data_IF_346720319868
#
_entry.id   IF_346720319868
#
_cell.length_a   1.000
_cell.length_b   1.000
_cell.length_c   1.000
_cell.angle_alpha   90.00
_cell.angle_beta   90.00
_cell.angle_gamma   90.00
#
_symmetry.space_group_name_H-M   'P 1'
#
loop_
_entity.id
_entity.type
_entity.pdbx_description
1 polymer ?
#
# COMPACT_ATOMS: atom_id res chain seq x y z
N UNK A 1 23.92 5.51 -27.46
CA UNK A 1 23.12 5.64 -28.44
C UNK A 1 22.66 6.78 -27.52
N UNK A 2 22.01 8.11 -27.47
CA UNK A 2 21.19 8.91 -27.26
C UNK A 2 19.69 8.01 -27.43
N UNK A 3 19.13 7.67 -25.92
CA UNK A 3 17.57 7.25 -25.98
C UNK A 3 16.88 8.16 -25.51
N UNK A 4 15.70 8.41 -25.94
CA UNK A 4 14.70 9.28 -26.31
C UNK A 4 13.34 8.40 -26.08
N UNK A 5 12.19 9.47 -25.53
CA UNK A 5 11.02 9.03 -25.47
C UNK A 5 10.36 9.17 -26.99
N UNK A 6 9.66 8.78 -27.56
CA UNK A 6 9.20 8.97 -28.93
C UNK A 6 7.70 9.05 -28.68
N UNK A 7 7.27 8.06 -28.29
CA UNK A 7 5.89 8.10 -27.96
C UNK A 7 5.44 7.30 -26.65
N UNK A 8 3.82 8.06 -25.92
CA UNK A 8 3.25 7.75 -24.81
C UNK A 8 1.92 7.60 -25.04
N UNK A 9 1.18 6.60 -25.05
CA UNK A 9 -0.18 6.11 -25.21
C UNK A 9 -0.76 5.49 -24.11
N UNK A 10 -1.91 5.72 -23.94
CA UNK A 10 -2.70 5.05 -22.90
C UNK A 10 -4.11 3.84 -23.42
N UNK A 11 -4.25 3.49 -22.49
CA UNK A 11 -5.72 2.43 -22.23
C UNK A 11 -6.32 2.78 -20.61
N UNK A 12 -7.54 2.61 -21.40
CA UNK A 12 -8.66 2.51 -20.47
C UNK A 12 -9.27 0.55 -19.62
N UNK A 13 -8.15 -0.12 -18.93
CA UNK A 13 -8.28 -1.31 -18.36
C UNK A 13 -9.46 -1.61 -17.00
N UNK A 14 -9.77 -2.40 -16.73
CA UNK A 14 -10.07 -2.50 -15.29
C UNK A 14 -9.18 -3.01 -14.03
N UNK A 15 -9.22 -2.47 -12.48
CA UNK A 15 -9.06 -2.90 -11.87
C UNK A 15 -9.55 -4.15 -11.29
N UNK A 16 -8.99 -4.90 -10.07
CA UNK A 16 -9.58 -5.70 -9.70
C UNK A 16 -11.00 -5.90 -8.96
N UNK A 17 -11.67 -5.00 -8.90
CA UNK A 17 -13.00 -4.60 -8.69
C UNK A 17 -13.56 -3.97 -9.33
N UNK A 18 -13.05 -4.44 -10.72
CA UNK A 18 -13.81 -4.33 -11.95
C UNK A 18 -14.65 -2.39 -12.27
N UNK A 19 -13.23 -1.92 -11.79
CA UNK A 19 -13.76 -0.64 -11.99
C UNK A 19 -12.49 -0.24 -12.73
N UNK A 20 -12.66 1.02 -14.15
CA UNK A 20 -11.91 1.79 -15.23
C UNK A 20 -10.84 2.10 -13.95
N UNK A 21 -9.50 2.10 -14.73
CA UNK A 21 -8.02 2.50 -14.51
C UNK A 21 -7.22 2.53 -15.78
N UNK A 22 -6.11 2.99 -15.92
CA UNK A 22 -5.02 3.91 -16.88
C UNK A 22 -3.91 2.24 -16.99
N UNK A 23 -3.54 2.13 -18.22
CA UNK A 23 -2.32 1.89 -18.30
C UNK A 23 -2.03 2.72 -19.34
N UNK A 24 -0.40 3.05 -19.32
CA UNK A 24 0.25 3.62 -20.01
C UNK A 24 1.59 2.54 -20.86
N UNK A 25 1.60 2.96 -21.97
CA UNK A 25 3.11 2.59 -22.31
C UNK A 25 3.71 4.08 -22.63
N UNK A 26 5.19 3.74 -22.54
CA UNK A 26 6.10 4.60 -23.01
C UNK A 26 7.13 3.84 -24.16
N UNK A 27 7.39 4.53 -25.32
CA UNK A 27 7.79 3.58 -25.75
C UNK A 27 8.97 4.69 -26.22
N UNK A 28 10.55 4.30 -26.57
CA UNK A 28 11.76 4.47 -26.93
C UNK A 28 12.29 4.52 -27.95
N UNK A 29 13.17 5.41 -29.10
CA UNK A 29 13.63 5.32 -30.01
C UNK A 29 14.39 4.26 -30.19
N UNK A 30 14.72 3.43 -29.55
CA UNK A 30 15.54 2.27 -29.81
C UNK A 30 14.58 1.29 -29.21
N UNK A 31 13.12 1.63 -29.83
CA UNK A 31 12.35 0.23 -29.54
C UNK A 31 12.16 -0.60 -28.40
N UNK A 32 12.58 0.32 -27.51
CA UNK A 32 12.05 -0.31 -25.66
C UNK A 32 10.74 0.42 -25.53
N UNK A 33 10.20 -0.74 -24.56
CA UNK A 33 8.83 -0.09 -24.34
C UNK A 33 8.72 -0.56 -22.57
N UNK A 34 8.09 0.97 -21.77
CA UNK A 34 7.89 0.68 -20.47
C UNK A 34 6.24 0.46 -20.00
N UNK A 35 5.66 -0.23 -19.49
CA UNK A 35 4.58 -0.27 -19.41
C UNK A 35 3.68 -0.30 -17.70
N UNK A 36 2.96 0.60 -17.76
CA UNK A 36 2.44 0.10 -15.97
C UNK A 36 1.17 0.69 -16.20
N UNK A 37 0.46 0.06 -15.03
CA UNK A 37 -0.87 -0.13 -15.11
C UNK A 37 -0.94 0.88 -13.48
N UNK A 38 -2.42 1.41 -13.28
CA UNK A 38 -2.31 2.37 -11.71
C UNK A 38 -3.77 2.09 -10.81
N UNK A 39 -3.42 1.53 -9.69
CA UNK A 39 -4.03 1.56 -8.50
C UNK A 39 -5.18 2.36 -8.33
N UNK A 40 -6.32 1.83 -7.70
CA UNK A 40 -7.37 3.02 -7.13
C UNK A 40 -7.39 2.61 -5.68
N UNK A 41 -7.48 3.67 -4.89
CA UNK A 41 -8.63 3.09 -3.32
C UNK A 41 -10.19 2.84 -3.48
N UNK A 42 -10.29 2.28 -2.43
CA UNK A 42 -11.92 2.46 -1.77
C UNK A 42 -11.55 3.28 -0.72
N UNK A 43 -11.41 3.16 0.09
CA UNK A 43 -10.95 4.39 0.98
C UNK A 43 -10.01 5.52 0.61
N UNK A 44 -10.15 6.76 0.57
CA UNK A 44 -8.99 7.81 0.04
C UNK A 44 -9.27 9.07 1.12
N UNK A 45 -8.06 9.48 1.59
CA UNK A 45 -8.07 10.30 2.97
C UNK A 45 -8.26 11.61 1.79
N UNK A 46 -8.22 12.85 2.82
CA UNK A 46 -9.37 13.82 2.00
C UNK A 46 -8.14 14.62 1.46
N UNK A 47 -6.73 14.88 1.10
CA UNK A 47 -5.42 15.19 1.11
C UNK A 47 -4.49 14.02 -0.19
N UNK A 48 -5.67 12.93 -0.49
CA UNK A 48 -4.91 12.47 -1.77
C UNK A 48 -5.03 13.76 -2.57
N UNK A 49 -3.63 13.18 -4.06
CA UNK A 49 -3.63 13.53 -4.96
C UNK A 49 -4.75 13.34 -5.93
N UNK A 50 -5.81 13.39 -6.58
CA UNK A 50 -6.73 12.91 -6.97
C UNK A 50 -6.34 12.50 -8.36
N UNK A 51 -7.34 11.28 -8.22
CA UNK A 51 -7.55 10.62 -9.16
C UNK A 51 -8.53 11.04 -10.04
N UNK A 52 -8.27 11.18 -11.33
CA UNK A 52 -9.52 12.13 -12.30
C UNK A 52 -10.16 11.02 -12.76
N UNK A 53 -11.38 11.31 -12.78
CA UNK A 53 -12.72 9.93 -13.28
C UNK A 53 -13.33 10.84 -14.12
N UNK A 54 -14.02 10.46 -15.09
CA UNK A 54 -15.06 11.23 -16.28
C UNK A 54 -16.41 11.57 -15.73
N UNK A 55 -17.03 10.92 -14.50
CA UNK A 55 -18.76 11.38 -14.01
C UNK A 55 -19.23 11.11 -14.95
N UNK A 56 -19.57 10.53 -16.08
CA UNK A 56 -20.10 9.79 -17.17
C UNK A 56 -21.33 9.17 -16.63
N UNK A 57 -22.23 9.11 -15.75
CA UNK A 57 -23.43 7.89 -15.30
C UNK A 57 -23.67 6.64 -16.20
N UNK A 58 -23.71 6.77 -17.74
CA UNK A 58 -24.01 5.75 -18.19
C UNK A 58 -22.79 4.93 -18.82
N UNK A 59 -21.74 5.38 -18.43
CA UNK A 59 -20.82 4.30 -18.42
C UNK A 59 -19.81 4.51 -17.32
N UNK A 60 -19.42 2.91 -16.78
CA UNK A 60 -19.20 2.58 -15.51
C UNK A 60 -19.70 3.13 -14.18
N UNK A 61 -21.12 3.79 -14.23
CA UNK A 61 -21.35 4.34 -13.37
C UNK A 61 -20.88 5.86 -12.52
N UNK A 62 -20.13 6.25 -14.30
CA UNK A 62 -19.61 7.63 -13.43
C UNK A 62 -17.97 7.50 -13.41
N UNK A 63 -17.31 6.48 -13.40
CA UNK A 63 -15.96 5.75 -12.77
C UNK A 63 -14.95 5.49 -14.21
N UNK A 64 -15.43 5.94 -15.51
CA UNK A 64 -14.56 6.02 -16.97
C UNK A 64 -13.33 6.87 -16.27
N UNK A 65 -12.26 6.82 -16.98
CA UNK A 65 -10.83 7.76 -16.75
C UNK A 65 -10.63 7.73 -18.40
N UNK A 66 -12.00 8.25 -19.46
CA UNK A 66 -11.07 8.68 -20.50
C UNK A 66 -10.76 10.00 -19.92
N UNK A 67 -10.63 10.75 -19.28
CA UNK A 67 -10.19 12.49 -19.59
C UNK A 67 -8.77 12.21 -19.19
N UNK A 68 -8.64 11.32 -18.23
CA UNK A 68 -7.37 10.78 -17.91
C UNK A 68 -5.99 10.34 -19.45
N UNK A 69 -6.77 9.51 -19.70
CA UNK A 69 -6.43 9.15 -21.23
C UNK A 69 -5.98 9.93 -22.06
N UNK A 70 -7.04 10.75 -22.70
CA UNK A 70 -6.83 12.31 -23.23
C UNK A 70 -5.76 13.29 -22.51
N UNK A 71 -5.83 13.12 -21.43
CA UNK A 71 -4.20 14.27 -20.55
C UNK A 71 -3.24 13.73 -21.17
N UNK A 72 -3.26 12.40 -21.18
CA UNK A 72 -2.00 12.02 -21.45
C UNK A 72 -1.32 11.89 -23.07
N UNK A 73 -2.14 11.77 -24.00
CA UNK A 73 -2.44 12.00 -25.39
C UNK A 73 -2.04 13.32 -25.76
N UNK A 74 -3.12 14.47 -25.16
CA UNK A 74 -3.33 15.78 -25.27
C UNK A 74 -2.00 16.58 -24.86
N UNK A 75 -1.64 16.44 -23.69
CA UNK A 75 -0.56 17.52 -22.73
C UNK A 75 0.65 16.66 -22.16
N UNK A 76 0.66 15.33 -21.91
CA UNK A 76 1.48 14.60 -21.46
C UNK A 76 2.78 13.84 -23.09
N UNK A 77 2.09 13.43 -23.47
CA UNK A 77 3.09 12.93 -24.58
C UNK A 77 3.52 13.51 -25.51
N UNK A 78 3.18 15.14 -25.39
CA UNK A 78 3.67 16.15 -26.16
C UNK A 78 4.64 16.77 -25.60
N UNK A 79 4.39 17.12 -24.47
CA UNK A 79 5.20 17.85 -23.34
C UNK A 79 6.50 16.61 -22.97
N UNK A 80 6.57 15.89 -22.75
CA UNK A 80 7.94 14.70 -22.80
C UNK A 80 8.20 14.20 -23.57
N UNK A 81 7.96 14.52 -25.31
CA UNK A 81 8.77 13.55 -26.20
C UNK A 81 10.29 14.39 -26.27
N UNK A 82 10.95 13.57 -26.69
CA UNK A 82 12.57 13.86 -26.88
C UNK A 82 13.60 13.86 -25.65
N UNK A 83 12.32 13.94 -24.60
CA UNK A 83 13.23 13.61 -23.02
C UNK A 83 13.87 12.08 -23.26
N UNK A 84 14.88 12.08 -22.10
CA UNK A 84 15.77 11.39 -21.66
C UNK A 84 14.82 10.44 -20.75
N UNK A 85 14.63 9.52 -20.95
CA UNK A 85 13.72 8.52 -19.81
C UNK A 85 14.52 8.00 -18.75
N UNK A 86 16.22 8.63 -18.73
CA UNK A 86 16.92 7.98 -17.76
C UNK A 86 16.75 9.55 -16.65
N UNK A 87 16.20 10.34 -16.72
CA UNK A 87 16.27 11.57 -16.23
C UNK A 87 14.79 11.55 -15.36
N UNK A 88 14.45 10.51 -14.42
CA UNK A 88 13.41 10.24 -13.98
C UNK A 88 12.38 11.88 -13.21
N UNK A 89 13.44 12.43 -12.47
CA UNK A 89 13.27 13.41 -11.63
C UNK A 89 12.59 14.57 -12.46
N UNK A 90 13.62 14.76 -13.66
CA UNK A 90 13.22 16.28 -14.54
C UNK A 90 12.14 15.73 -14.78
N UNK A 91 11.33 14.62 -15.94
CA UNK A 91 10.16 14.08 -16.42
C UNK A 91 9.56 13.71 -15.08
N UNK A 92 9.06 13.76 -14.49
CA UNK A 92 8.25 13.66 -13.14
C UNK A 92 7.51 15.12 -12.94
N UNK A 93 8.78 16.21 -12.29
CA UNK A 93 8.36 17.48 -12.37
C UNK A 93 8.47 17.97 -13.38
N UNK A 94 8.60 18.16 -14.72
CA UNK A 94 8.20 18.27 -16.05
C UNK A 94 6.15 18.39 -15.86
N UNK A 95 5.97 17.06 -15.50
CA UNK A 95 4.49 16.91 -15.19
C UNK A 95 3.98 17.55 -14.36
N UNK A 96 4.68 17.48 -13.33
CA UNK A 96 4.12 18.54 -12.09
C UNK A 96 3.84 19.87 -12.54
N UNK A 97 4.50 20.18 -13.77
CA UNK A 97 4.72 21.87 -14.06
C UNK A 97 3.68 22.01 -14.97
N UNK A 98 3.16 20.81 -15.99
CA UNK A 98 2.48 20.87 -16.55
C UNK A 98 0.72 20.64 -16.11
N UNK A 99 0.70 20.26 -14.84
CA UNK A 99 -0.34 19.92 -14.56
C UNK A 99 -0.84 21.63 -13.73
N UNK A 100 0.78 22.17 -12.85
CA UNK A 100 0.21 23.13 -12.05
C UNK A 100 -0.82 23.80 -10.79
N UNK A 101 -1.63 22.27 -10.52
CA UNK A 101 -2.35 22.04 -9.23
C UNK A 101 -0.95 21.59 -8.42
N UNK A 102 -2.06 22.13 -7.44
CA UNK A 102 -1.07 21.08 -6.06
C UNK A 102 -1.51 19.64 -5.91
N UNK A 103 -2.21 19.33 -5.84
CA UNK A 103 -2.76 17.73 -5.79
C UNK A 103 -3.05 17.19 -7.48
N UNK A 104 -2.73 17.59 -8.40
CA UNK A 104 -2.68 17.09 -9.78
C UNK A 104 -3.89 17.07 -10.20
N UNK A 105 -5.10 17.73 -9.85
CA UNK A 105 -6.54 18.21 -10.23
C UNK A 105 -6.71 18.32 -11.52
N UNK A 106 -5.70 18.95 -12.50
CA UNK A 106 -5.78 19.09 -13.85
C UNK A 106 -5.80 18.24 -14.74
N UNK A 107 -4.47 16.97 -14.09
CA UNK A 107 -4.50 16.31 -15.38
C UNK A 107 -4.86 14.92 -14.46
N UNK A 108 -4.95 14.44 -13.63
CA UNK A 108 -5.36 13.65 -12.76
C UNK A 108 -3.61 12.73 -12.49
N UNK A 109 -3.63 12.90 -11.18
CA UNK A 109 -2.90 11.60 -10.43
C UNK A 109 -2.35 10.60 -11.24
N UNK A 110 -3.69 9.66 -11.65
CA UNK A 110 -3.65 8.54 -12.34
C UNK A 110 -2.88 8.65 -13.43
N UNK A 111 -3.29 9.72 -14.26
CA UNK A 111 -2.25 9.85 -15.70
C UNK A 111 -1.48 10.08 -15.53
N UNK A 112 -0.34 10.63 -14.33
CA UNK A 112 0.99 11.07 -14.45
C UNK A 112 1.46 10.00 -13.38
N UNK A 113 0.94 9.17 -12.43
CA UNK A 113 1.66 8.41 -12.12
C UNK A 113 2.11 7.26 -13.28
N UNK A 114 1.04 6.85 -13.81
CA UNK A 114 1.06 5.64 -15.19
C UNK A 114 2.53 5.71 -15.57
N UNK A 115 2.28 7.59 -16.66
CA UNK A 115 3.57 7.44 -16.96
C UNK A 115 4.70 7.96 -16.22
N UNK A 116 5.16 8.26 -15.00
CA UNK A 116 5.94 8.27 -14.26
C UNK A 116 6.79 6.60 -13.87
N UNK A 117 6.07 5.68 -13.75
CA UNK A 117 5.59 4.26 -13.92
C UNK A 117 6.93 3.86 -15.13
N UNK A 118 5.98 4.24 -16.35
CA UNK A 118 6.11 3.67 -17.53
C UNK A 118 7.44 3.77 -18.10
N UNK A 119 7.58 5.51 -17.35
CA UNK A 119 9.09 6.12 -18.10
C UNK A 119 10.19 4.84 -17.24
N UNK A 120 9.87 4.79 -15.80
CA UNK A 120 10.86 4.15 -14.66
C UNK A 120 11.46 2.73 -15.48
N UNK A 121 10.27 1.86 -15.90
CA UNK A 121 10.22 0.65 -16.55
C UNK A 121 11.24 0.81 -17.90
N UNK A 122 10.24 1.58 -18.72
CA UNK A 122 11.74 1.87 -19.93
C UNK A 122 12.92 2.03 -20.11
N UNK A 123 13.45 2.96 -19.01
CA UNK A 123 14.57 3.34 -18.20
C UNK A 123 15.21 2.23 -17.76
N UNK A 124 14.76 1.72 -17.10
CA UNK A 124 15.30 0.10 -17.06
C UNK A 124 15.82 -0.52 -17.68
N UNK A 125 14.81 -1.02 -18.62
CA UNK A 125 15.01 -2.24 -19.29
C UNK A 125 16.06 -1.66 -20.75
N UNK A 126 15.85 -0.22 -20.83
CA UNK A 126 16.99 0.56 -21.75
C UNK A 126 18.36 0.43 -21.56
N UNK A 127 18.55 0.22 -20.07
CA UNK A 127 20.10 0.54 -19.20
C UNK A 127 20.32 -1.37 -18.65
N UNK A 128 19.46 -2.20 -19.39
CA UNK A 128 19.22 -3.71 -18.94
C UNK A 128 19.54 -3.99 -17.64
N UNK A 129 19.00 -3.27 -17.24
CA UNK A 129 18.95 -3.59 -15.23
C UNK A 129 17.06 -3.75 -15.01
N UNK A 130 17.23 -4.76 -13.90
CA UNK A 130 15.73 -5.06 -13.58
C UNK A 130 15.30 -3.57 -12.57
N UNK A 131 14.27 -3.63 -12.58
CA UNK A 131 13.72 -1.93 -12.33
C UNK A 131 13.76 -2.16 -10.78
N UNK A 132 14.13 -3.12 -9.52
CA UNK A 132 14.79 -2.57 -8.53
C UNK A 132 15.85 -1.84 -8.23
N UNK A 133 17.03 -2.66 -9.43
CA UNK A 133 18.61 -2.47 -9.17
C UNK A 133 18.60 -0.63 -10.20
N UNK A 134 17.82 -0.72 -11.00
CA UNK A 134 18.18 0.93 -11.26
C UNK A 134 17.40 1.93 -10.53
N UNK A 135 16.30 1.29 -9.83
CA UNK A 135 15.61 2.68 -8.60
C UNK A 135 16.57 2.35 -7.79
N UNK A 136 17.21 1.51 -7.10
CA UNK A 136 17.59 1.13 -5.59
C UNK A 136 19.56 1.23 -5.98
N UNK A 137 19.86 1.52 -7.14
CA UNK A 137 21.17 1.25 -7.20
C UNK A 137 21.81 -0.32 -6.81
N UNK A 138 22.72 -0.29 -6.31
CA UNK A 138 23.75 -1.55 -6.19
C UNK A 138 23.37 -1.85 -4.62
N UNK A 139 22.90 -1.48 -3.62
CA UNK A 139 22.21 -1.75 -2.42
C UNK A 139 20.95 -2.04 -2.51
N UNK A 140 20.18 -1.89 -3.61
CA UNK A 140 18.75 -2.83 -3.50
C UNK A 140 18.56 -4.52 -3.50
N UNK A 141 19.15 -4.98 -2.12
CA UNK A 141 19.31 -6.29 -2.01
C UNK A 141 18.04 -6.81 -0.88
N UNK A 142 17.61 -5.84 -0.50
CA UNK A 142 16.79 -6.11 1.00
C UNK A 142 14.91 -6.54 0.35
N UNK A 143 14.68 -7.88 0.89
CA UNK A 143 13.42 -8.19 0.63
C UNK A 143 13.30 -7.76 1.57
N UNK A 144 11.39 -7.09 1.73
CA UNK A 144 10.52 -6.98 2.32
C UNK A 144 9.74 -7.62 3.53
N UNK A 145 9.40 -7.69 4.64
CA UNK A 145 8.79 -9.01 5.34
C UNK A 145 7.27 -8.39 4.82
N UNK A 146 6.22 -9.28 4.19
CA UNK A 146 4.81 -9.09 4.44
C UNK A 146 3.75 -9.06 5.16
N UNK A 147 3.39 -7.72 5.26
CA UNK A 147 2.03 -7.63 6.36
C UNK A 147 0.64 -8.13 5.59
N UNK A 148 0.61 -9.33 5.80
CA UNK A 148 -0.39 -9.93 5.16
C UNK A 148 -1.86 -10.18 5.27
N UNK A 149 -2.72 -9.07 4.68
CA UNK A 149 -4.07 -9.39 5.41
C UNK A 149 -4.84 -10.77 5.59
N UNK A 150 -5.57 -11.31 6.64
CA UNK A 150 -5.99 -12.03 6.74
C UNK A 150 -7.75 -12.49 6.77
N UNK A 151 -8.08 -11.03 7.74
CA UNK A 151 -9.38 -11.31 7.84
C UNK A 151 -9.86 -9.47 7.68
N UNK A 152 -10.84 -9.42 6.65
CA UNK A 152 -11.46 -7.88 6.47
C UNK A 152 -12.50 -7.91 7.40
N UNK A 153 -12.87 -6.39 7.97
CA UNK A 153 -13.60 -5.42 8.22
C UNK A 153 -14.44 -4.22 7.48
N UNK A 154 -14.72 -3.22 8.21
CA UNK A 154 -14.86 -1.65 8.30
C UNK A 154 -15.95 -2.09 6.95
N UNK A 155 -14.90 -0.96 5.23
CA UNK A 155 -15.20 -0.54 4.63
C UNK A 155 -14.88 -2.01 3.09
N UNK A 156 -14.23 -2.58 3.58
CA UNK A 156 -13.55 -3.81 2.53
C UNK A 156 -14.56 -5.15 2.87
N UNK A 157 -14.89 -4.90 3.91
CA UNK A 157 -15.94 -6.11 3.53
C UNK A 157 -17.36 -5.62 4.92
N UNK A 158 -18.41 -6.56 4.30
CA UNK A 158 -20.17 -6.85 5.07
C UNK A 158 -19.32 -7.78 5.68
N UNK A 159 -18.45 -7.67 7.29
CA UNK A 159 -18.31 -8.24 8.58
C UNK A 159 -18.74 -7.38 9.47
N UNK A 160 -18.83 -8.55 10.92
CA UNK A 160 -18.92 -7.87 12.08
C UNK A 160 -18.04 -6.97 12.77
N UNK A 161 -16.71 -6.55 12.19
CA UNK A 161 -15.42 -6.15 12.75
C UNK A 161 -15.99 -4.49 12.29
N UNK A 162 -14.98 -4.02 12.71
CA UNK A 162 -15.16 -2.49 13.40
C UNK A 162 -13.89 -1.76 12.22
N UNK A 163 -12.87 -2.52 12.66
CA UNK A 163 -11.79 -2.57 11.99
C UNK A 163 -11.27 -3.18 10.17
N UNK A 164 -10.52 -2.36 9.89
CA UNK A 164 -10.69 -2.61 8.66
C UNK A 164 -9.77 -4.01 8.12
N UNK A 165 -8.98 -3.67 8.75
CA UNK A 165 -7.65 -5.20 8.26
C UNK A 165 -6.91 -5.78 9.43
N UNK A 166 -6.54 -6.95 9.98
CA UNK A 166 -5.91 -7.40 10.80
C UNK A 166 -5.34 -8.39 9.54
N UNK A 167 -3.98 -8.24 10.19
CA UNK A 167 -2.56 -8.87 9.38
C UNK A 167 -1.97 -9.67 10.23
N UNK A 168 -1.63 -11.11 9.24
CA UNK A 168 -0.21 -11.34 10.16
C UNK A 168 0.83 -11.06 9.51
N UNK A 169 1.55 -10.93 10.11
CA UNK A 169 3.48 -10.31 9.98
C UNK A 169 4.49 -11.66 10.64
N UNK A 170 5.02 -12.33 9.29
CA UNK A 170 5.97 -13.00 9.42
C UNK A 170 7.30 -12.36 9.42
N UNK A 171 7.58 -12.05 10.69
CA UNK A 171 8.61 -11.62 11.24
C UNK A 171 9.96 -11.99 11.58
N UNK A 172 9.40 -13.89 12.13
CA UNK A 172 10.61 -14.66 11.94
C UNK A 172 11.06 -15.66 11.34
N UNK A 173 10.48 -15.75 9.67
CA UNK A 173 10.85 -15.70 8.77
C UNK A 173 12.48 -15.64 8.23
N UNK A 174 12.99 -16.75 7.96
CA UNK A 174 13.93 -16.53 7.29
C UNK A 174 14.64 -15.86 5.99
N UNK A 175 13.44 -15.94 5.47
CA UNK A 175 13.62 -15.47 3.83
C UNK A 175 12.51 -15.02 3.35
N UNK A 176 12.30 -14.33 2.24
CA UNK A 176 11.29 -13.98 1.66
C UNK A 176 10.19 -15.20 1.18
N UNK A 177 10.75 -15.98 0.71
CA UNK A 177 10.13 -17.19 0.14
C UNK A 177 9.23 -18.38 1.14
N UNK A 178 9.76 -18.25 2.46
CA UNK A 178 9.60 -18.77 3.87
C UNK A 178 8.84 -18.06 4.72
N UNK A 179 8.92 -16.51 4.52
CA UNK A 179 7.65 -15.61 4.75
C UNK A 179 6.55 -15.58 3.91
N UNK A 180 6.51 -15.94 2.76
CA UNK A 180 5.17 -16.25 2.32
C UNK A 180 4.33 -17.36 2.26
N UNK A 181 5.36 -18.68 2.70
CA UNK A 181 4.82 -19.65 2.88
C UNK A 181 3.99 -19.82 4.40
N UNK A 182 5.07 -19.12 5.31
CA UNK A 182 4.30 -19.10 6.63
C UNK A 182 2.90 -18.36 6.62
N UNK A 183 3.24 -17.24 5.60
CA UNK A 183 1.40 -16.73 5.60
C UNK A 183 0.51 -17.39 5.02
N UNK A 184 0.76 -18.01 3.79
CA UNK A 184 -0.39 -18.79 3.39
C UNK A 184 -0.74 -20.32 3.93
N UNK A 185 0.24 -20.85 4.59
CA UNK A 185 -0.25 -21.49 5.88
C UNK A 185 -0.99 -21.29 6.73
N UNK A 186 -0.65 -20.26 7.12
CA UNK A 186 -1.70 -19.46 8.59
C UNK A 186 -3.42 -19.21 7.77
N UNK A 187 -2.62 -18.69 6.43
CA UNK A 187 -4.34 -18.30 5.50
C UNK A 187 -5.08 -19.50 5.83
N UNK A 188 -4.24 -20.40 5.14
CA UNK A 188 -4.79 -22.10 5.26
C UNK A 188 -5.66 -22.32 6.46
N UNK A 189 -4.89 -22.36 7.66
CA UNK A 189 -5.44 -23.09 8.58
C UNK A 189 -6.47 -22.40 9.21
N UNK A 190 -6.36 -20.52 9.02
CA UNK A 190 -7.45 -19.75 9.53
C UNK A 190 -8.90 -20.55 8.69
N UNK A 191 -9.00 -20.34 7.24
CA UNK A 191 -10.20 -20.98 6.06
C UNK A 191 -10.66 -22.31 7.37
N UNK A 192 -9.92 -22.81 7.96
CA UNK A 192 -9.91 -24.29 8.53
C UNK A 192 -11.17 -24.45 9.73
N UNK A 193 -10.46 -23.56 10.57
CA UNK A 193 -10.91 -23.03 11.95
C UNK A 193 -12.31 -22.25 11.78
N UNK A 194 -12.14 -20.95 10.92
CA UNK A 194 -13.45 -20.96 10.54
C UNK A 194 -14.25 -21.32 10.03
N UNK A 195 -14.50 -22.17 8.66
CA UNK A 195 -15.46 -23.03 8.63
C UNK A 195 -15.66 -24.12 9.19
N UNK A 196 -14.95 -24.70 10.17
CA UNK A 196 -15.24 -25.82 11.53
C UNK A 196 -16.25 -24.87 12.52
N UNK A 197 -16.20 -23.66 12.36
CA UNK A 197 -16.66 -22.81 13.44
C UNK A 197 -18.17 -22.06 12.77
N UNK A 198 -18.40 -23.11 11.95
CA UNK A 198 -20.14 -22.24 10.63
C UNK A 198 -19.36 -20.47 9.64
N UNK A 199 -18.49 -19.93 10.37
CA UNK A 199 -18.22 -18.61 9.28
C UNK A 199 -18.39 -19.21 8.10
N UNK A 200 -18.82 -18.32 7.51
CA UNK A 200 -18.36 -17.78 5.85
C UNK A 200 -16.51 -17.30 5.85
N UNK A 201 -16.21 -18.11 5.03
CA UNK A 201 -14.93 -18.21 4.44
C UNK A 201 -14.85 -17.43 3.19
N UNK A 202 -15.29 -16.52 2.82
CA UNK A 202 -15.54 -15.58 0.97
C UNK A 202 -14.34 -14.76 1.40
N UNK A 203 -13.75 -14.14 0.58
CA UNK A 203 -12.79 -13.19 0.70
C UNK A 203 -13.16 -11.88 0.06
N UNK A 204 -12.81 -10.67 0.99
CA UNK A 204 -12.66 -9.02 0.29
C UNK A 204 -12.20 -8.91 -0.50
N UNK A 205 -11.87 -7.16 -0.87
CA UNK A 205 -11.36 -6.84 -2.34
C UNK A 205 -9.73 -7.48 -1.89
N UNK A 206 -8.96 -7.35 -0.39
CA UNK A 206 -7.55 -7.85 -0.63
C UNK A 206 -7.32 -9.32 -0.31
N UNK A 207 -8.21 -9.91 -0.67
CA UNK A 207 -8.00 -11.31 -0.63
C UNK A 207 -8.46 -11.92 1.12
N UNK A 208 -8.24 -11.45 2.02
CA UNK A 208 -8.63 -11.55 3.53
C UNK A 208 -10.25 -12.17 3.23
N UNK A 209 -10.15 -13.27 4.71
CA UNK A 209 -11.84 -13.41 4.87
C UNK A 209 -12.53 -12.79 5.73
N UNK A 210 -14.01 -12.55 5.55
CA UNK A 210 -14.58 -11.61 5.63
C UNK A 210 -16.23 -12.24 6.72
N UNK A 211 -15.17 -12.88 7.73
CA UNK A 211 -16.54 -13.54 8.68
C UNK A 211 -17.26 -12.71 9.48
N UNK A 212 -18.46 -13.01 10.00
CA UNK A 212 -19.72 -12.45 10.61
C UNK A 212 -19.08 -12.51 12.24
N UNK A 213 -17.68 -12.26 12.03
CA UNK A 213 -17.05 -12.47 14.19
C UNK A 213 -18.22 -11.47 15.18
N UNK A 214 -17.99 -11.89 16.85
CA UNK A 214 -18.94 -11.22 17.58
C UNK A 214 -17.97 -9.94 17.45
N UNK A 215 -17.07 -9.79 18.17
CA UNK A 215 -15.84 -8.67 18.21
C UNK A 215 -15.09 -8.39 17.28
N UNK A 216 -14.08 -7.30 17.69
CA UNK A 216 -12.37 -7.17 17.08
C UNK A 216 -11.91 -8.00 17.71
N UNK A 217 -12.04 -8.33 19.07
CA UNK A 217 -10.88 -9.25 19.85
C UNK A 217 -11.00 -10.63 19.14
N UNK A 218 -12.60 -11.34 19.25
CA UNK A 218 -12.61 -12.50 18.13
C UNK A 218 -11.69 -12.77 17.33
N UNK A 219 -10.90 -11.62 16.03
CA UNK A 219 -10.01 -11.71 15.18
C UNK A 219 -8.68 -11.99 15.30
N UNK A 220 -8.33 -10.99 16.62
CA UNK A 220 -6.83 -11.21 17.19
C UNK A 220 -6.83 -12.85 17.63
N UNK A 221 -7.83 -13.02 18.47
CA UNK A 221 -8.51 -15.15 18.64
C UNK A 221 -7.75 -15.69 17.85
N UNK A 222 -8.83 -15.54 16.66
CA UNK A 222 -8.29 -16.54 15.54
C UNK A 222 -7.32 -16.62 15.14
N UNK A 223 -6.25 -15.23 14.83
CA UNK A 223 -5.19 -15.27 13.53
C UNK A 223 -4.17 -16.09 15.41
N UNK A 224 -4.37 -15.75 16.61
CA UNK A 224 -3.26 -16.61 17.66
C UNK A 224 -3.76 -17.97 17.11
N UNK A 225 -5.10 -18.76 17.40
CA UNK A 225 -5.20 -19.58 16.43
C UNK A 225 -4.60 -20.24 15.77
N UNK A 226 -4.45 -19.82 14.53
CA UNK A 226 -4.66 -20.03 13.36
C UNK A 226 -2.89 -19.70 13.28
N UNK A 227 -2.33 -19.11 13.89
CA UNK A 227 -0.78 -19.41 13.23
C UNK A 227 -0.07 -20.45 14.31
N UNK A 228 -0.71 -20.75 15.45
CA UNK A 228 -0.24 -22.20 16.20
C UNK A 228 -0.66 -22.89 15.78
N UNK A 229 -1.95 -23.28 14.96
CA UNK A 229 -2.45 -24.72 14.74
C UNK A 229 -1.72 -24.58 12.54
N UNK A 230 -0.88 -23.54 12.61
CA UNK A 230 0.12 -23.75 11.35
C UNK A 230 1.42 -24.55 11.46
N UNK A 231 1.50 -24.22 12.93
CA UNK A 231 3.18 -24.92 13.27
C UNK A 231 3.62 -23.22 13.67
N UNK A 232 3.73 -22.22 13.96
CA UNK A 232 4.17 -21.03 14.18
C UNK A 232 4.44 -20.92 15.46
N UNK A 233 5.47 -20.05 15.82
CA UNK A 233 4.71 -19.71 17.30
C UNK A 233 4.01 -18.21 17.29
N UNK A 234 3.15 -17.81 18.17
CA UNK A 234 2.81 -16.19 17.47
C UNK A 234 3.81 -15.46 18.73
N UNK A 235 4.02 -14.41 17.93
CA UNK A 235 4.84 -13.47 18.68
C UNK A 235 6.65 -13.74 18.49
N UNK A 236 6.70 -14.73 17.94
CA UNK A 236 8.19 -15.19 17.72
C UNK A 236 8.31 -15.09 15.97
N UNK A 237 7.51 -15.93 15.63
CA UNK A 237 7.43 -16.72 14.24
C UNK A 237 6.31 -15.31 13.08
N UNK A 238 5.66 -15.44 13.77
CA UNK A 238 4.44 -14.30 13.26
C UNK A 238 3.94 -13.70 14.38
N UNK A 239 3.77 -12.03 14.04
CA UNK A 239 3.14 -11.18 14.59
C UNK A 239 1.58 -10.58 14.17
N UNK A 240 0.92 -9.81 15.04
CA UNK A 240 -0.05 -9.26 14.05
C UNK A 240 -0.01 -7.83 13.73
N UNK A 241 0.02 -7.26 12.69
CA UNK A 241 -0.21 -6.03 12.24
C UNK A 241 -1.61 -5.54 11.90
N UNK A 242 -2.55 -4.53 12.35
CA UNK A 242 -3.39 -3.89 12.14
C UNK A 242 -3.85 -2.43 11.41
N UNK A 243 -5.19 -2.72 10.60
CA UNK A 243 -5.36 -1.43 10.20
C UNK A 243 -6.56 -1.28 10.31
N UNK A 244 -6.99 -0.75 11.80
CA UNK A 244 -8.26 -0.32 11.81
C UNK A 244 -9.24 0.77 10.79
N UNK A 245 -8.34 1.88 10.38
CA UNK A 245 -8.41 2.90 9.17
C UNK A 245 -9.87 3.44 10.33
N UNK A 246 -9.29 4.43 11.64
CA UNK A 246 -10.28 4.50 12.38
C UNK A 246 -11.38 5.80 11.88
N UNK A 247 -10.53 6.53 10.80
CA UNK A 247 -11.50 7.79 10.51
C UNK A 247 -12.58 7.32 9.64
N UNK A 248 -12.49 6.05 9.11
CA UNK A 248 -14.27 5.45 8.76
C UNK A 248 -14.93 5.15 9.39
N UNK A 249 -14.78 5.18 10.67
CA UNK A 249 -15.99 5.23 12.23
C UNK A 249 -15.91 6.16 13.14
N UNK A 250 -15.33 6.88 13.09
CA UNK A 250 -14.65 8.88 13.55
C UNK A 250 -16.39 9.50 13.16
N UNK A 251 -17.30 9.74 14.11
CA UNK A 251 -18.45 10.20 13.77
C UNK A 251 -18.85 11.09 15.02
N UNK A 252 -18.66 12.71 14.66
CA UNK A 252 -18.88 13.42 16.16
C UNK A 252 -18.32 13.64 16.92
N UNK A 253 -16.95 13.66 16.90
CA UNK A 253 -16.03 13.84 17.79
C UNK A 253 -15.75 12.53 18.98
N UNK A 254 -16.15 10.80 18.18
CA UNK A 254 -16.35 9.88 18.74
C UNK A 254 -16.11 9.07 17.47
N UNK A 255 -15.16 7.83 18.09
CA UNK A 255 -14.99 6.47 17.57
C UNK A 255 -16.18 5.45 17.67
N UNK A 256 -16.84 5.15 17.01
CA UNK A 256 -17.87 4.51 17.04
C UNK A 256 -17.79 2.36 17.05
N UNK A 257 -17.89 2.09 17.55
CA UNK A 257 -17.04 0.38 17.98
C UNK A 257 -18.51 -0.45 17.65
N UNK A 258 -19.55 -0.30 16.63
CA UNK A 258 -20.78 -0.30 16.97
C UNK A 258 -20.95 -1.77 16.36
N UNK A 259 -20.42 -2.05 15.41
CA UNK A 259 -19.97 -3.78 14.90
C UNK A 259 -19.80 -4.52 15.36
N UNK A 260 -18.62 -4.51 16.36
CA UNK A 260 -18.01 -5.95 17.36
C UNK A 260 -18.66 -5.24 18.50
N UNK A 261 -20.14 -4.56 19.05
CA UNK A 261 -20.46 -4.12 19.69
C UNK A 261 -19.47 -3.18 21.15
N UNK A 262 -18.59 -3.10 21.03
CA UNK A 262 -17.96 -2.40 22.05
C UNK A 262 -18.21 -0.82 21.84
N UNK A 263 -18.95 -0.10 21.53
CA UNK A 263 -19.78 1.00 21.84
C UNK A 263 -18.73 2.30 21.01
N UNK A 264 -19.10 3.37 21.54
CA UNK A 264 -18.33 4.52 21.15
C UNK A 264 -17.16 4.15 22.29
N UNK A 265 -16.43 4.77 21.63
CA UNK A 265 -14.79 5.53 22.47
C UNK A 265 -14.74 6.98 22.32
N UNK A 266 -13.41 8.00 23.36
CA UNK A 266 -12.85 8.86 22.97
C UNK A 266 -11.30 8.70 22.73
N UNK A 267 -10.76 9.36 22.09
CA UNK A 267 -9.41 9.56 21.29
C UNK A 267 -8.71 8.62 22.25
N UNK A 268 -8.71 8.71 23.75
CA UNK A 268 -8.00 8.19 24.79
C UNK A 268 -8.53 6.90 25.05
N UNK A 269 -9.71 6.54 25.14
CA UNK A 269 -9.87 5.01 24.87
C UNK A 269 -10.04 4.05 23.93
N UNK A 270 -9.60 4.99 22.71
CA UNK A 270 -9.22 4.54 21.89
C UNK A 270 -7.56 4.00 22.40
N UNK A 271 -7.08 4.81 22.66
CA UNK A 271 -5.04 4.56 23.05
C UNK A 271 -5.71 3.18 24.12
N UNK A 272 -6.06 3.28 25.13
CA UNK A 272 -6.52 2.63 25.93
C UNK A 272 -6.58 0.68 25.44
N UNK A 273 -7.52 0.83 24.62
CA UNK A 273 -7.68 -0.43 23.97
C UNK A 273 -6.68 -1.13 23.10
N UNK A 274 -5.93 -0.23 22.83
CA UNK A 274 -4.52 -0.69 21.64
C UNK A 274 -3.44 -1.11 22.60
N UNK A 275 -3.67 -0.48 24.05
CA UNK A 275 -2.93 -1.07 24.74
C UNK A 275 -3.08 -1.92 25.57
N UNK A 276 -4.49 -2.17 25.69
CA UNK A 276 -4.82 -3.52 26.78
C UNK A 276 -4.27 -4.76 25.47
N UNK A 277 -4.63 -4.39 24.03
CA UNK A 277 -4.32 -5.38 22.79
C UNK A 277 -2.71 -5.96 22.71
N UNK A 278 -1.80 -4.80 22.72
CA UNK A 278 -0.42 -4.88 22.97
C UNK A 278 -0.15 -5.99 23.83
N UNK A 279 -0.86 -5.73 25.22
CA UNK A 279 -0.58 -6.15 25.94
C UNK A 279 -0.55 -7.84 25.76
N UNK A 280 -2.06 -8.14 25.19
CA UNK A 280 -2.75 -9.44 24.95
C UNK A 280 -2.46 -10.37 24.06
N UNK A 281 -2.13 -9.21 22.51
CA UNK A 281 -1.64 -10.07 21.27
C UNK A 281 0.12 -9.55 21.02
N UNK A 282 0.12 -10.26 20.08
CA UNK A 282 1.32 -10.10 19.79
C UNK A 282 1.75 -8.99 18.57
N UNK A 283 0.90 -7.82 18.81
CA UNK A 283 0.49 -6.99 17.72
C UNK A 283 2.11 -6.29 17.86
N UNK A 284 2.68 -5.52 16.71
CA UNK A 284 3.57 -5.14 16.64
C UNK A 284 3.61 -3.81 15.98
N UNK A 285 2.76 -3.79 14.94
CA UNK A 285 2.19 -2.46 14.24
C UNK A 285 1.31 -2.31 14.51
N UNK A 286 0.22 -0.82 14.23
CA UNK A 286 -0.68 -0.32 14.19
C UNK A 286 -0.71 0.84 13.29
N UNK A 287 -1.88 0.75 11.76
CA UNK A 287 -1.60 1.81 11.04
C UNK A 287 -3.32 2.33 11.19
N UNK A 288 -3.33 3.68 11.13
CA UNK A 288 -4.37 4.43 11.34
C UNK A 288 -5.19 3.84 12.67
N UNK A 289 -4.69 4.15 13.74
CA UNK A 289 -5.21 4.33 14.81
C UNK A 289 -6.36 5.19 15.35
N UNK A 290 -6.38 6.80 14.63
CA UNK A 290 -7.00 7.75 15.27
C UNK A 290 -7.66 8.30 14.30
N UNK A 291 -8.14 8.96 13.22
CA UNK A 291 -8.37 9.94 12.73
C UNK A 291 -8.52 10.73 11.80
N UNK A 292 -7.53 10.74 10.70
CA UNK A 292 -6.72 11.40 10.18
C UNK A 292 -6.97 13.12 10.50
N UNK A 293 -8.00 13.74 11.08
CA UNK A 293 -7.72 14.97 11.57
C UNK A 293 -7.31 14.66 12.85
N UNK A 294 -7.64 14.09 13.70
CA UNK A 294 -7.09 13.65 15.35
C UNK A 294 -5.56 13.71 15.50
N UNK A 295 -4.96 14.80 15.18
CA UNK A 295 -3.32 14.53 15.61
C UNK A 295 -3.32 14.49 16.87
N UNK A 296 -4.06 14.82 17.66
CA UNK A 296 -4.01 14.95 19.43
C UNK A 296 -3.78 13.74 19.68
N UNK A 297 -4.98 12.53 19.33
CA UNK A 297 -4.87 11.14 19.53
C UNK A 297 -3.86 10.63 18.79
N UNK A 298 -3.26 11.03 17.50
CA UNK A 298 -1.90 10.17 16.93
C UNK A 298 -0.71 10.54 18.00
N UNK A 299 -0.91 11.70 18.63
CA UNK A 299 0.17 12.40 19.48
C UNK A 299 0.40 11.95 21.01
N UNK A 300 -0.73 11.48 21.16
CA UNK A 300 -1.22 10.34 22.63
C UNK A 300 -0.78 9.25 22.59
N UNK A 301 -1.17 8.79 21.54
CA UNK A 301 -0.88 6.96 21.02
C UNK A 301 0.79 7.10 20.58
N UNK A 302 1.37 7.71 19.94
CA UNK A 302 3.16 8.10 19.91
C UNK A 302 3.80 8.01 21.25
N UNK A 303 2.73 8.72 21.75
CA UNK A 303 3.80 8.86 23.32
C UNK A 303 3.84 7.77 23.96
N UNK A 304 2.06 6.96 24.43
CA UNK A 304 2.34 6.11 25.52
C UNK A 304 2.90 4.60 24.69
N UNK A 305 2.91 4.62 23.58
CA UNK A 305 2.86 2.97 22.69
C UNK A 305 4.13 3.00 21.55
N UNK A 306 4.68 4.13 21.24
CA UNK A 306 5.13 4.31 20.03
C UNK A 306 6.82 3.58 20.35
N UNK A 307 7.29 3.44 21.39
CA UNK A 307 8.46 2.65 21.65
C UNK A 307 8.32 1.27 21.99
N UNK A 308 6.80 0.71 21.63
CA UNK A 308 6.69 -0.72 21.98
C UNK A 308 6.45 -1.10 20.44
N UNK A 309 5.60 -0.62 20.21
CA UNK A 309 4.89 -0.90 18.53
C UNK A 309 5.47 0.46 17.23
N UNK A 310 5.22 -0.47 16.16
CA UNK A 310 4.91 1.14 14.99
C UNK A 310 3.91 1.64 14.75
N UNK A 311 3.49 3.09 14.59
CA UNK A 311 2.74 3.40 14.63
C UNK A 311 2.92 4.16 13.18
N UNK A 312 1.57 3.67 12.25
CA UNK A 312 1.75 4.08 10.93
C UNK A 312 1.04 5.09 10.26
N UNK A 313 1.03 6.08 10.06
CA UNK A 313 -0.30 6.75 9.14
C UNK A 313 -0.18 6.68 7.95
N UNK A 314 -1.15 6.28 7.33
CA UNK A 314 -1.78 6.51 6.17
C UNK A 314 -2.78 7.77 5.40
N UNK A 315 -4.09 7.71 5.76
CA UNK A 315 -4.80 8.74 5.29
C UNK A 315 -4.27 10.06 5.99
N UNK A 316 -3.49 10.03 8.07
CA UNK A 316 -2.74 11.29 8.33
C UNK A 316 -1.79 11.93 7.19
N UNK A 317 -1.42 11.00 6.55
CA UNK A 317 0.08 11.30 5.63
C UNK A 317 -0.10 11.23 4.65
N UNK A 318 -0.89 10.49 3.61
CA UNK A 318 -1.08 10.37 2.38
C UNK A 318 -0.30 10.34 1.40
N UNK A 319 0.65 9.93 2.06
CA UNK A 319 2.48 9.79 1.29
C UNK A 319 2.95 11.14 0.70
N UNK A 320 2.55 12.09 1.71
CA UNK A 320 2.73 13.76 1.33
C UNK A 320 4.17 14.36 1.92
N UNK A 321 5.08 14.23 1.32
CA UNK A 321 6.14 14.74 2.35
C UNK A 321 5.60 16.02 2.96
N UNK A 322 5.02 17.14 3.29
CA UNK A 322 4.19 18.13 3.77
C UNK A 322 3.83 17.78 5.27
N UNK A 323 2.70 16.90 4.88
CA UNK A 323 2.12 16.14 6.23
C UNK A 323 3.30 15.26 7.23
N UNK A 324 3.83 14.39 6.43
CA UNK A 324 5.38 13.68 7.03
C UNK A 324 5.94 14.48 7.75
N UNK A 325 6.47 15.42 7.09
CA UNK A 325 7.35 16.53 7.88
C UNK A 325 6.34 17.17 9.33
N UNK A 326 5.59 17.94 9.22
CA UNK A 326 4.42 17.90 9.90
C UNK A 326 4.47 16.71 11.22
N UNK A 327 4.10 15.82 10.75
CA UNK A 327 3.74 14.59 11.96
C UNK A 327 5.47 14.08 12.88
N UNK A 328 6.06 14.43 11.87
CA UNK A 328 7.66 14.20 12.54
C UNK A 328 8.18 15.38 13.03
N UNK A 329 7.74 16.40 13.12
CA UNK A 329 8.12 17.69 13.92
C UNK A 329 7.20 17.24 15.43
N UNK A 330 5.65 17.02 15.01
CA UNK A 330 4.85 17.07 16.53
C UNK A 330 4.51 15.53 16.56
N UNK A 331 5.79 14.59 16.29
CA UNK A 331 5.85 13.03 16.99
C UNK A 331 4.20 12.45 16.76
N UNK A 332 3.73 12.90 15.83
CA UNK A 332 2.57 12.15 15.51
C UNK A 332 2.98 10.88 15.56
N UNK A 333 3.87 10.09 14.53
CA UNK A 333 3.69 8.58 14.26
C UNK A 333 5.04 8.28 14.49
N UNK A 334 5.56 6.99 14.21
CA UNK A 334 7.04 6.47 13.74
C UNK A 334 7.12 5.86 12.48
N UNK A 335 6.49 6.05 12.04
CA UNK A 335 6.17 5.07 10.42
C UNK A 335 5.35 5.85 9.03
N UNK A 336 5.33 5.59 8.34
CA UNK A 336 4.71 5.87 6.70
C UNK A 336 4.07 4.78 6.04
N UNK A 337 2.82 4.78 5.69
CA UNK A 337 2.50 4.07 4.76
C UNK A 337 2.77 4.39 3.13
N UNK A 338 3.17 4.18 2.34
CA UNK A 338 3.31 4.65 0.81
C UNK A 338 2.78 3.83 0.13
N UNK A 339 2.14 4.81 -0.43
CA UNK A 339 1.27 4.40 -1.78
C UNK A 339 1.49 5.45 -2.84
N UNK A 340 2.12 4.87 -3.72
CA UNK A 340 2.74 5.27 -5.10
C UNK A 340 1.53 6.79 -5.72
N UNK A 341 0.29 6.34 -5.76
CA UNK A 341 -1.04 6.85 -6.39
C UNK A 341 -1.67 8.02 -5.72
N UNK A 342 -1.30 7.67 -4.34
CA UNK A 342 -1.27 9.26 -3.28
C UNK A 342 -0.83 10.58 -3.93
N UNK A 343 0.56 10.49 -3.78
CA UNK A 343 1.16 11.38 -4.47
C UNK A 343 1.33 11.83 -5.68
N UNK A 344 1.46 10.69 -6.41
CA UNK A 344 1.52 10.68 -7.96
C UNK A 344 2.34 10.69 -9.22
N UNK A 345 3.54 10.35 -8.43
CA UNK A 345 5.05 10.34 -9.28
C UNK A 345 5.67 9.35 -8.63
N UNK A 346 7.18 8.79 -9.25
CA UNK A 346 8.11 7.96 -8.57
C UNK A 346 8.98 8.87 -7.53
N UNK A 347 9.07 10.00 -8.40
CA UNK A 347 10.03 11.36 -7.83
C UNK A 347 9.58 11.82 -6.10
N UNK A 348 8.28 11.99 -6.58
CA UNK A 348 7.93 12.28 -5.05
C UNK A 348 7.66 11.09 -3.90
N UNK A 349 7.43 10.32 -4.46
CA UNK A 349 7.39 9.09 -3.41
C UNK A 349 8.69 8.55 -3.05
N UNK A 350 9.79 8.84 -3.58
CA UNK A 350 11.30 8.51 -3.24
C UNK A 350 11.66 9.35 -2.31
N UNK A 351 11.02 11.01 -2.32
CA UNK A 351 11.33 12.02 -1.40
C UNK A 351 11.00 11.85 -0.51
N UNK A 352 9.28 11.10 0.06
CA UNK A 352 8.34 11.00 0.88
C UNK A 352 9.65 9.84 1.52
N UNK A 353 10.15 8.89 0.71
CA UNK A 353 10.83 7.87 1.67
C UNK A 353 12.09 8.13 2.15
N UNK A 354 12.94 9.28 1.69
CA UNK A 354 13.90 9.96 1.98
C UNK A 354 13.73 10.65 3.26
N UNK A 355 12.64 11.57 3.44
CA UNK A 355 12.15 12.12 5.00
C UNK A 355 12.16 11.29 5.77
N UNK A 356 11.34 9.91 5.51
CA UNK A 356 11.27 8.96 6.46
C UNK A 356 13.01 8.41 7.13
N UNK A 357 13.33 8.58 6.43
CA UNK A 357 14.82 8.26 6.44
C UNK A 357 15.72 8.99 7.07
N UNK A 358 15.46 10.40 6.78
CA UNK A 358 15.92 11.34 7.62
C UNK A 358 15.32 11.39 9.09
N UNK A 359 13.88 11.22 9.16
CA UNK A 359 13.30 11.16 10.08
C UNK A 359 13.88 9.83 11.84
N UNK A 360 14.37 8.84 10.70
CA UNK A 360 14.52 7.41 11.50
C UNK A 360 13.12 6.81 11.87
N UNK A 361 12.39 7.10 10.84
CA UNK A 361 11.18 6.37 10.36
C UNK A 361 11.34 5.14 9.60
N UNK A 362 10.45 4.31 9.72
CA UNK A 362 10.20 3.39 9.61
C UNK A 362 8.98 3.50 8.16
N UNK A 363 9.12 2.67 6.82
CA UNK A 363 8.05 2.80 5.86
C UNK A 363 7.64 1.61 5.48
N UNK A 364 6.44 1.80 5.14
CA UNK A 364 5.86 0.66 4.10
C UNK A 364 5.52 0.74 3.15
N UNK A 365 5.36 -0.39 2.07
CA UNK A 365 5.06 0.02 0.36
C UNK A 365 4.18 -0.26 0.67
N UNK A 366 2.72 -0.11 0.34
CA UNK A 366 1.25 0.04 0.19
C UNK A 366 0.62 -0.52 -1.49
N UNK A 367 -0.53 -1.75 -1.24
CA UNK A 367 -1.05 -1.35 -2.75
C UNK A 367 -2.27 -0.90 -2.49
N UNK A 368 -3.25 -0.51 -3.24
CA UNK A 368 -4.81 0.01 -2.85
C UNK A 368 -5.60 -1.38 -3.05
N UNK A 369 -6.60 -1.32 -2.39
CA UNK A 369 -8.10 -1.99 -2.76
C UNK A 369 -8.31 -2.09 -4.52
N UNK A 370 -8.28 -1.40 -4.98
CA UNK A 370 -8.37 -1.41 -6.56
C UNK A 370 -6.86 -1.98 -6.98
N UNK A 371 -6.10 -3.22 -7.44
CA UNK A 371 -4.98 -3.32 -7.63
C UNK A 371 -5.28 -4.04 -9.09
N UNK A 372 -3.71 -4.61 -9.88
CA UNK A 372 -3.62 -4.52 -10.97
C UNK A 372 -2.72 -5.69 -11.05
N UNK A 373 -2.43 -6.07 -12.21
CA UNK A 373 -1.24 -7.39 -12.70
C UNK A 373 -0.10 -7.08 -12.53
N UNK A 374 -0.17 -5.04 -12.85
CA UNK A 374 0.98 -4.45 -12.23
C UNK A 374 1.89 -5.05 -11.26
N UNK A 375 3.04 -5.27 -11.05
CA UNK A 375 4.22 -5.58 -10.72
C UNK A 375 5.18 -4.51 -9.76
N UNK A 376 5.12 -3.48 -9.79
CA UNK A 376 5.63 -2.17 -9.84
C UNK A 376 6.55 -1.95 -8.36
N UNK A 377 5.56 -2.44 -7.17
CA UNK A 377 5.67 -1.90 -5.81
C UNK A 377 6.42 -3.01 -5.39
N UNK A 378 6.65 -4.45 -6.04
CA UNK A 378 7.39 -5.12 -5.31
C UNK A 378 9.20 -4.78 -5.82
N UNK A 379 9.28 -4.25 -7.23
CA UNK A 379 10.42 -3.48 -7.40
C UNK A 379 10.64 -2.63 -6.53
N UNK A 380 9.60 -1.90 -6.29
CA UNK A 380 9.71 -0.59 -5.54
C UNK A 380 10.14 -0.67 -4.31
N UNK A 381 9.82 -2.10 -3.71
CA UNK A 381 10.16 -1.97 -2.14
C UNK A 381 11.38 -2.50 -1.90
N UNK A 382 11.96 -3.12 -2.94
CA UNK A 382 13.33 -4.00 -2.79
C UNK A 382 14.42 -2.96 -3.32
N UNK A 383 13.46 -1.73 -3.91
CA UNK A 383 15.23 -0.56 -4.39
C UNK A 383 14.89 0.00 -3.50
N UNK A 384 14.08 0.87 -2.69
CA UNK A 384 13.99 1.84 -1.42
C UNK A 384 14.50 1.02 -0.27
N UNK A 385 14.58 -0.24 0.03
CA UNK A 385 15.08 -1.36 1.15
C UNK A 385 14.79 -0.89 2.30
N UNK A 386 13.01 -0.59 2.70
CA UNK A 386 13.06 0.05 3.81
C UNK A 386 11.87 -1.33 4.51
N UNK A 387 12.30 -2.73 3.96
CA UNK A 387 11.82 -4.48 4.71
C UNK A 387 10.48 -4.55 5.00
N UNK A 388 9.54 -3.35 4.44
CA UNK A 388 8.09 -4.12 4.70
C UNK A 388 7.22 -3.78 3.30
N UNK A 389 6.58 -4.84 3.68
CA UNK A 389 5.49 -4.31 2.07
C UNK A 389 3.80 -4.52 2.66
N UNK A 390 3.06 -4.24 2.56
CA UNK A 390 1.48 -4.28 2.68
C UNK A 390 0.83 -4.47 1.17
N UNK A 391 0.95 -5.69 0.76
CA UNK A 391 0.14 -6.30 -0.33
C UNK A 391 -1.33 -7.08 -0.72
N UNK A 392 -1.82 -7.41 0.69
CA UNK A 392 -2.99 -8.01 0.54
C UNK A 392 -2.29 -9.36 1.12
N UNK A 393 -4.08 -9.93 1.29
CA UNK A 393 -3.93 -11.71 1.42
C UNK A 393 -3.13 -12.58 0.32
N UNK A 394 -3.01 -14.12 0.80
CA UNK A 394 -2.15 -15.04 0.17
C UNK A 394 -3.79 -15.44 -1.04
N UNK A 395 -4.32 -14.63 -1.18
CA UNK A 395 -5.41 -15.30 -2.43
C UNK A 395 -5.37 -13.93 -3.38
N UNK A 396 -5.83 -14.27 -4.53
CA UNK A 396 -6.11 -13.51 -5.59
C UNK A 396 -5.32 -12.89 -6.74
N UNK A 397 -4.76 -12.79 -7.20
CA UNK A 397 -3.98 -12.24 -8.71
C UNK A 397 -3.26 -11.22 -8.38
N UNK A 398 -4.28 -10.48 -8.39
CA UNK A 398 -3.55 -9.21 -8.25
C UNK A 398 -2.65 -8.88 -7.18
N UNK A 399 -2.66 -9.26 -5.93
CA UNK A 399 -2.11 -9.77 -4.55
C UNK A 399 -0.94 -10.28 -5.09
N UNK A 400 -0.89 -11.67 -5.09
CA UNK A 400 -0.22 -13.14 -5.45
C UNK A 400 0.69 -12.42 -6.71
N UNK A 401 0.45 -11.46 -7.67
CA UNK A 401 1.40 -11.45 -9.05
C UNK A 401 2.32 -10.28 -7.99
N UNK A 402 2.56 -9.30 -6.51
CA UNK A 402 3.28 -8.87 -5.96
C UNK A 402 4.40 -9.73 -4.97
N UNK A 403 3.80 -10.93 -4.63
CA UNK A 403 4.38 -11.80 -4.32
C UNK A 403 5.35 -12.49 -4.69
N UNK A 404 4.88 -12.71 -6.08
CA UNK A 404 5.35 -13.82 -7.10
C UNK A 404 6.57 -13.16 -7.25
N UNK A 405 6.57 -11.42 -7.87
CA UNK A 405 7.65 -10.54 -8.29
C UNK A 405 8.93 -10.68 -6.64
N UNK A 406 8.17 -10.85 -6.07
CA UNK A 406 9.35 -11.03 -4.89
C UNK A 406 10.09 -11.91 -5.09
N UNK A 407 9.58 -13.30 -5.17
CA UNK A 407 10.10 -14.68 -5.25
C UNK A 407 11.03 -14.80 -6.54
N UNK A 408 10.82 -14.01 -7.06
CA UNK A 408 11.60 -13.86 -8.65
C UNK A 408 12.82 -12.91 -8.28
N UNK A 409 12.48 -11.80 -7.66
CA UNK A 409 13.54 -10.81 -7.54
C UNK A 409 14.70 -11.10 -6.03
N UNK A 410 14.08 -12.81 -5.23
CA UNK A 410 14.24 -13.16 -4.50
C UNK A 410 15.83 -13.97 -4.86
N UNK A 411 15.58 -14.58 -5.76
CA UNK A 411 15.97 -15.83 -7.03
C UNK A 411 17.12 -15.02 -8.04
N UNK A 412 16.48 -13.84 -8.48
CA UNK A 412 17.47 -13.00 -8.77
C UNK A 412 18.96 -12.57 -8.45
N UNK A 413 18.52 -12.20 -6.74
CA UNK A 413 19.29 -11.54 -6.24
C UNK A 413 21.09 -13.02 -5.45
N UNK A 414 19.93 -14.19 -5.28
CA UNK A 414 20.72 -15.49 -5.31
C UNK A 414 21.26 -14.92 -3.14
N UNK A 415 22.51 -15.46 -3.32
CA UNK A 415 22.88 -15.11 -2.10
C UNK A 415 23.31 -13.21 -1.27
N UNK A 416 23.21 -12.31 -2.52
CA UNK A 416 22.93 -11.08 -2.15
C UNK A 416 21.95 -10.75 -1.60
N UNK A 417 20.95 -11.70 -1.49
CA UNK A 417 19.76 -11.47 -0.77
C UNK A 417 19.35 -11.22 0.56
N UNK A 418 18.82 -9.94 1.11
CA UNK A 418 18.82 -9.93 2.41
C UNK A 418 17.29 -9.73 2.67
N UNK A 419 16.95 -10.30 4.12
CA UNK A 419 15.46 -10.69 4.44
C UNK A 419 15.44 -10.23 5.83
N UNK A 420 14.59 -9.57 6.69
CA UNK A 420 14.33 -9.19 7.99
C UNK A 420 14.91 -7.37 7.95
N UNK A 421 14.61 -6.70 9.16
CA UNK A 421 14.95 -5.61 9.70
C UNK A 421 16.68 -5.35 9.49
#
# INVERSE_FOLDING_TARGET
MKIRIDTIDALEILDSRGNPTVRVNVHLDNGTVGTASVPSGASTGENEAVELRDGEKNRYGGKGVRKAIKNIDKVLAPGLKGMDPRRQAEIDYRMIELDGTENKAKLGANAMLGVSQAVARAAAQACGLPLYAYLGGASAVHLPIPMMNVLNGGKHADSGMDFQEFMIFPVGAPTFAEALRYGAETFHALHKILAARGYSTSVGDEGGYAPQLKSNDEACDLIVEAIAAAGYKPGKDIAIALDPAASSFYEKGKYRLSRSGQGDKTADEMVDLFKSWIDKYPIVSIEDGHDENDWAGFKTMTAELGSRIQIVGDDLLVTNTKFIARAVEEKACNAVLIKLNQIGTVTETIEAIHLCRKAGWGFVISHRSGETEDTFMADFAVAMGGGQIKTGSACRSERIAKYNRLLEIERELGKAARFGR
#
